data_IF_269108474988
#
_entry.id   IF_269108474988
#
_cell.length_a   1.000
_cell.length_b   1.000
_cell.length_c   1.000
_cell.angle_alpha   90.00
_cell.angle_beta   90.00
_cell.angle_gamma   90.00
#
_symmetry.space_group_name_H-M   'P 1'
#
loop_
_entity.id
_entity.type
_entity.pdbx_description
1 polymer ?
#
# COMPACT_ATOMS: atom_id res chain seq x y z
N UNK A 1 -47.17 -1.37 -44.30
CA UNK A 1 -47.13 0.10 -43.48
C UNK A 1 -46.13 -0.43 -42.42
N UNK A 2 -45.97 -1.36 -41.58
CA UNK A 2 -45.21 -1.33 -40.36
C UNK A 2 -44.19 -1.79 -40.71
N UNK A 3 -43.32 -1.87 -41.41
CA UNK A 3 -42.03 -1.75 -42.12
C UNK A 3 -41.19 -0.46 -41.79
N UNK A 4 -41.89 0.49 -42.61
CA UNK A 4 -41.69 1.37 -43.30
C UNK A 4 -41.46 2.28 -41.52
N UNK A 5 -42.57 2.48 -40.93
CA UNK A 5 -42.65 2.94 -39.05
C UNK A 5 -41.24 2.17 -38.77
N UNK A 6 -41.26 0.91 -38.56
CA UNK A 6 -40.22 0.12 -37.72
C UNK A 6 -38.44 0.82 -38.58
N UNK A 7 -38.74 0.84 -39.93
CA UNK A 7 -37.09 1.23 -40.17
C UNK A 7 -37.11 3.23 -40.26
N UNK A 8 -38.30 4.00 -40.33
CA UNK A 8 -37.72 5.26 -39.88
C UNK A 8 -37.86 5.63 -38.03
N UNK A 9 -38.47 4.48 -37.28
CA UNK A 9 -38.30 4.98 -35.73
C UNK A 9 -36.54 4.09 -35.56
N UNK A 10 -36.13 3.51 -36.39
CA UNK A 10 -34.72 2.81 -36.08
C UNK A 10 -33.63 4.04 -36.76
N UNK A 11 -34.09 4.64 -37.91
CA UNK A 11 -33.54 5.76 -38.10
C UNK A 11 -33.36 7.17 -37.25
N UNK A 12 -34.90 7.32 -36.73
CA UNK A 12 -34.53 8.10 -35.44
C UNK A 12 -33.77 8.10 -34.54
N UNK A 13 -34.32 6.94 -33.95
CA UNK A 13 -33.09 6.22 -32.58
C UNK A 13 -31.57 6.18 -32.85
N UNK A 14 -31.36 6.31 -34.08
CA UNK A 14 -29.59 6.11 -34.40
C UNK A 14 -29.33 7.80 -34.84
N UNK A 15 -29.97 8.69 -35.38
CA UNK A 15 -29.49 10.06 -35.01
C UNK A 15 -30.03 10.90 -33.56
N UNK A 16 -30.73 10.17 -32.89
CA UNK A 16 -30.55 10.46 -31.28
C UNK A 16 -29.74 9.95 -30.44
N UNK A 17 -29.40 8.56 -30.90
CA UNK A 17 -28.14 7.90 -29.72
C UNK A 17 -26.93 8.98 -30.70
N UNK A 18 -27.05 9.54 -31.93
CA UNK A 18 -25.78 10.49 -32.19
C UNK A 18 -25.39 11.57 -31.71
N UNK A 19 -26.53 11.88 -31.32
CA UNK A 19 -26.70 13.18 -30.66
C UNK A 19 -26.72 13.20 -29.36
N UNK A 20 -27.20 12.08 -28.88
CA UNK A 20 -27.01 12.21 -27.14
C UNK A 20 -25.63 11.72 -27.17
N UNK A 21 -24.79 11.03 -27.54
CA UNK A 21 -23.44 10.86 -27.98
C UNK A 21 -22.20 12.09 -28.05
N UNK A 22 -22.54 12.90 -29.02
CA UNK A 22 -22.09 14.59 -29.34
C UNK A 22 -22.43 15.25 -27.98
N UNK A 23 -23.69 15.58 -27.69
CA UNK A 23 -24.06 16.36 -26.64
C UNK A 23 -23.66 15.92 -24.97
N UNK A 24 -22.88 14.62 -24.83
CA UNK A 24 -22.95 14.00 -23.45
C UNK A 24 -21.85 12.91 -23.44
N UNK A 25 -21.97 12.02 -24.41
CA UNK A 25 -21.13 10.69 -24.49
C UNK A 25 -19.53 11.16 -23.79
N UNK A 26 -18.77 12.34 -25.20
CA UNK A 26 -17.70 12.43 -24.58
C UNK A 26 -17.36 13.02 -23.55
N UNK A 27 -18.36 13.70 -22.80
CA UNK A 27 -18.42 14.08 -20.86
C UNK A 27 -18.30 13.07 -20.05
N UNK A 28 -18.96 11.90 -20.48
CA UNK A 28 -19.05 10.51 -19.57
C UNK A 28 -17.50 10.00 -19.80
N UNK A 29 -17.33 9.84 -20.92
CA UNK A 29 -15.96 9.34 -21.56
C UNK A 29 -14.83 9.76 -20.82
N UNK A 30 -14.80 11.47 -20.42
CA UNK A 30 -13.50 11.87 -20.02
C UNK A 30 -13.45 11.54 -18.47
N UNK A 31 -15.04 11.78 -17.85
CA UNK A 31 -15.34 11.85 -16.58
C UNK A 31 -15.37 10.30 -16.01
N UNK A 32 -15.58 9.40 -16.92
CA UNK A 32 -14.87 8.02 -16.33
C UNK A 32 -13.53 7.98 -16.41
N UNK A 33 -12.99 8.14 -17.82
CA UNK A 33 -11.42 7.90 -18.00
C UNK A 33 -10.84 8.81 -16.48
N UNK A 34 -11.17 10.04 -16.31
CA UNK A 34 -10.63 10.61 -15.29
C UNK A 34 -10.68 9.74 -13.52
N UNK A 35 -11.81 9.19 -13.28
CA UNK A 35 -11.91 8.58 -12.61
C UNK A 35 -11.39 7.51 -12.45
N UNK A 36 -11.02 6.49 -13.15
CA UNK A 36 -10.07 5.36 -13.90
C UNK A 36 -9.09 5.84 -13.44
N UNK A 37 -8.25 7.23 -14.52
CA UNK A 37 -6.93 7.43 -13.74
C UNK A 37 -6.39 7.77 -12.50
N UNK A 38 -7.53 8.27 -11.51
CA UNK A 38 -7.48 8.72 -10.06
C UNK A 38 -7.50 7.45 -9.95
N UNK A 39 -8.50 6.57 -9.92
CA UNK A 39 -8.04 5.26 -8.57
C UNK A 39 -6.88 4.08 -9.03
N UNK A 40 -6.25 4.74 -10.29
CA UNK A 40 -5.04 3.66 -10.74
C UNK A 40 -3.91 4.87 -10.00
N UNK A 41 -3.74 5.41 -9.71
CA UNK A 41 -3.32 6.80 -9.55
C UNK A 41 -2.72 6.62 -7.66
N UNK A 42 -3.96 6.74 -6.83
CA UNK A 42 -4.28 6.36 -5.54
C UNK A 42 -3.36 4.81 -5.58
N UNK A 43 -3.83 3.93 -6.14
CA UNK A 43 -3.57 2.43 -6.38
C UNK A 43 -2.42 2.17 -6.46
N UNK A 44 -1.64 3.04 -7.59
CA UNK A 44 -0.19 2.94 -7.98
C UNK A 44 0.70 3.70 -6.45
N UNK A 45 0.16 4.92 -5.90
CA UNK A 45 0.68 5.13 -5.00
C UNK A 45 0.65 4.58 -3.13
N UNK A 46 -0.29 3.94 -3.30
CA UNK A 46 0.00 3.25 -1.95
C UNK A 46 0.63 1.80 -2.24
N UNK A 47 0.77 1.19 -3.57
CA UNK A 47 1.62 0.20 -3.65
C UNK A 47 2.79 0.58 -4.01
N UNK A 48 3.50 1.82 -3.96
CA UNK A 48 4.88 2.22 -3.64
C UNK A 48 5.14 2.40 -2.30
N UNK A 49 4.46 2.82 -1.71
CA UNK A 49 4.28 3.51 -0.07
C UNK A 49 4.73 1.52 0.37
N UNK A 50 3.91 0.87 -0.16
CA UNK A 50 4.04 -0.78 0.65
C UNK A 50 5.35 -1.14 0.25
N UNK A 51 5.62 -0.95 -0.89
CA UNK A 51 7.02 -1.32 -1.36
C UNK A 51 8.21 -0.59 -1.10
N UNK A 52 8.48 0.32 -0.10
CA UNK A 52 9.05 1.31 -0.37
C UNK A 52 9.41 0.89 1.36
N UNK A 53 8.49 0.33 2.10
CA UNK A 53 8.26 0.22 3.53
C UNK A 53 8.95 -1.42 3.45
N UNK A 54 9.00 -2.04 2.31
CA UNK A 54 9.28 -3.58 2.31
C UNK A 54 11.15 -3.66 2.35
N UNK A 55 11.41 -2.36 1.40
CA UNK A 55 12.77 -2.13 1.23
C UNK A 55 13.70 -2.05 2.55
N UNK A 56 12.82 -0.91 3.03
CA UNK A 56 13.59 -0.18 4.85
C UNK A 56 13.26 -1.05 5.48
N UNK A 57 12.38 -2.04 5.56
CA UNK A 57 12.75 -3.27 6.64
C UNK A 57 13.19 -4.24 6.73
N UNK A 58 13.84 -4.83 5.40
CA UNK A 58 15.07 -5.53 4.62
C UNK A 58 16.02 -5.11 4.85
N UNK A 59 16.50 -3.50 4.88
CA UNK A 59 17.86 -2.86 5.21
C UNK A 59 17.69 -2.80 6.92
N UNK A 60 16.80 -2.50 7.60
CA UNK A 60 16.46 -2.62 9.08
C UNK A 60 16.86 -3.72 9.37
N UNK A 61 16.48 -4.39 8.88
CA UNK A 61 16.78 -6.32 9.72
C UNK A 61 18.37 -6.46 9.29
N UNK A 62 18.96 -6.44 8.14
CA UNK A 62 20.05 -6.61 7.88
C UNK A 62 20.91 -5.59 8.64
N UNK A 63 20.53 -4.55 8.74
CA UNK A 63 21.81 -3.57 9.61
C UNK A 63 21.54 -4.64 11.41
N UNK A 64 20.13 -4.91 11.57
CA UNK A 64 19.97 -5.40 13.00
C UNK A 64 20.96 -6.62 13.47
N UNK A 65 21.00 -7.10 12.19
CA UNK A 65 21.65 -8.56 12.36
C UNK A 65 23.06 -8.59 12.48
N UNK A 66 23.54 -7.49 11.64
CA UNK A 66 25.30 -6.97 11.58
C UNK A 66 25.46 -5.89 12.74
N UNK A 67 24.51 -5.49 13.41
CA UNK A 67 25.32 -4.69 14.97
C UNK A 67 24.93 -5.50 16.11
N UNK A 68 24.65 -7.03 15.77
CA UNK A 68 24.50 -8.19 16.83
C UNK A 68 23.82 -7.55 17.95
N UNK A 69 22.81 -6.84 17.70
CA UNK A 69 21.94 -6.24 18.62
C UNK A 69 20.87 -7.50 19.45
N UNK A 70 21.02 -8.49 18.31
CA UNK A 70 20.03 -9.55 18.83
C UNK A 70 20.72 -10.68 19.51
N UNK A 71 22.24 -10.52 19.88
CA UNK A 71 23.12 -11.09 20.88
C UNK A 71 23.24 -10.42 22.13
N UNK A 72 23.19 -9.20 22.17
CA UNK A 72 23.64 -8.67 22.82
C UNK A 72 21.89 -8.19 24.11
N UNK A 73 20.78 -8.38 23.28
CA UNK A 73 19.76 -8.91 23.85
C UNK A 73 19.75 -10.42 24.68
N UNK A 74 20.17 -10.96 24.09
CA UNK A 74 20.16 -12.51 25.10
C UNK A 74 21.24 -12.54 25.77
N UNK A 75 22.11 -12.02 26.02
CA UNK A 75 23.39 -11.60 27.04
C UNK A 75 23.15 -11.01 28.11
N UNK A 76 22.05 -9.96 27.95
CA UNK A 76 21.16 -9.12 28.60
C UNK A 76 20.36 -10.11 29.65
N UNK A 77 19.62 -11.14 28.99
CA UNK A 77 18.66 -11.75 29.80
C UNK A 77 19.11 -12.82 30.20
N UNK A 78 20.31 -13.58 29.80
CA UNK A 78 21.11 -14.16 30.76
C UNK A 78 21.67 -13.65 31.88
N UNK A 79 22.45 -12.60 31.97
CA UNK A 79 22.30 -11.88 33.38
C UNK A 79 21.22 -11.61 34.15
N UNK A 80 19.85 -11.84 33.34
CA UNK A 80 18.98 -11.70 34.41
C UNK A 80 18.46 -12.73 35.72
N UNK A 81 18.46 -12.28 36.65
CA UNK A 81 18.15 -13.74 37.39
C UNK A 81 16.79 -15.09 37.19
N UNK A 82 17.20 -16.15 37.22
CA UNK A 82 15.85 -16.71 36.32
C UNK A 82 14.86 -17.23 36.93
N UNK A 83 13.81 -16.46 38.17
CA UNK A 83 12.69 -16.24 38.21
C UNK A 83 12.41 -15.30 37.61
N UNK A 84 12.81 -14.36 37.50
CA UNK A 84 12.90 -12.58 36.88
C UNK A 84 12.73 -12.82 34.76
N UNK A 85 13.80 -13.84 34.62
CA UNK A 85 13.98 -14.08 33.13
C UNK A 85 12.47 -14.94 32.75
N UNK A 86 12.05 -15.87 33.81
CA UNK A 86 11.08 -16.50 33.22
C UNK A 86 9.62 -15.86 33.66
N UNK A 87 9.57 -15.08 34.49
CA UNK A 87 8.24 -14.43 34.42
C UNK A 87 8.23 -13.05 32.98
N UNK A 88 9.81 -12.22 32.92
CA UNK A 88 9.60 -11.48 31.02
C UNK A 88 9.08 -12.64 29.92
N UNK A 89 9.63 -13.90 30.00
CA UNK A 89 9.63 -14.48 28.88
C UNK A 89 7.84 -15.18 28.83
N UNK A 90 7.50 -15.46 29.97
CA UNK A 90 5.85 -15.63 29.66
C UNK A 90 5.09 -14.55 29.28
N UNK A 91 5.30 -13.19 29.92
CA UNK A 91 5.31 -11.89 29.01
C UNK A 91 5.48 -11.53 27.67
N UNK A 92 6.39 -12.34 26.94
CA UNK A 92 6.59 -11.80 25.95
C UNK A 92 7.37 -10.81 25.71
N UNK A 93 7.81 -10.39 26.73
CA UNK A 93 9.01 -9.40 26.46
C UNK A 93 10.09 -9.33 25.53
N UNK A 94 10.46 -10.36 25.86
CA UNK A 94 11.94 -10.65 24.14
C UNK A 94 11.21 -9.61 23.22
N UNK A 95 10.22 -10.74 22.71
CA UNK A 95 9.62 -10.95 21.38
C UNK A 95 9.16 -9.31 20.95
N UNK A 96 8.51 -8.53 22.34
CA UNK A 96 7.96 -7.10 22.03
C UNK A 96 9.66 -6.23 21.93
N UNK A 97 10.43 -6.77 22.58
CA UNK A 97 11.27 -5.56 22.19
C UNK A 97 12.48 -6.26 20.74
N UNK A 98 12.75 -6.89 20.37
CA UNK A 98 12.65 -7.29 19.06
C UNK A 98 12.02 -6.51 17.90
N UNK A 99 10.53 -6.69 17.94
CA UNK A 99 9.61 -5.68 17.56
C UNK A 99 9.97 -4.04 17.05
N UNK A 100 10.20 -3.83 18.51
CA UNK A 100 9.82 -1.96 18.65
C UNK A 100 11.85 -1.67 18.09
N UNK A 101 12.26 -2.82 18.65
CA UNK A 101 14.22 -2.34 17.60
C UNK A 101 13.70 -2.48 16.12
N UNK A 102 13.26 -3.93 15.89
CA UNK A 102 12.52 -3.64 14.01
C UNK A 102 12.28 -2.71 13.65
N UNK A 103 11.11 -2.09 14.00
CA UNK A 103 10.14 -0.93 13.91
C UNK A 103 11.20 0.65 14.03
N UNK A 104 12.00 0.55 15.08
CA UNK A 104 12.59 1.90 15.67
C UNK A 104 13.79 2.05 14.28
N UNK A 105 14.44 0.80 13.93
CA UNK A 105 15.58 0.88 12.48
C UNK A 105 14.49 0.62 11.43
N UNK A 106 13.58 0.31 11.13
CA UNK A 106 13.13 0.63 10.08
C UNK A 106 12.36 1.88 9.62
N UNK A 107 11.93 2.55 10.80
CA UNK A 107 11.36 4.53 10.69
C UNK A 107 13.03 4.75 10.57
N UNK A 108 14.11 4.30 10.80
CA UNK A 108 15.57 4.90 10.66
C UNK A 108 15.89 4.84 8.87
N UNK A 109 15.30 3.93 8.21
CA UNK A 109 15.96 3.47 7.20
C UNK A 109 14.54 4.01 6.52
N UNK A 110 13.75 3.88 6.65
CA UNK A 110 12.63 4.91 6.10
C UNK A 110 13.07 6.24 5.26
N UNK A 111 13.87 7.35 6.69
CA UNK A 111 14.37 8.62 6.18
C UNK A 111 15.68 8.28 4.61
N UNK A 112 16.00 7.56 4.79
CA UNK A 112 17.05 7.16 3.74
C UNK A 112 16.40 6.43 2.47
N UNK A 113 15.05 6.07 2.55
CA UNK A 113 13.85 5.67 1.27
C UNK A 113 13.86 6.76 -0.01
N UNK A 114 14.94 6.80 -0.84
CA UNK A 114 14.26 7.90 -1.74
C UNK A 114 12.50 7.91 -2.27
N UNK A 115 12.30 8.93 -2.25
CA UNK A 115 10.87 9.12 -2.97
C UNK A 115 9.77 9.77 -1.05
N UNK A 116 10.38 9.19 -0.57
CA UNK A 116 9.69 9.18 1.46
C UNK A 116 10.94 9.79 2.29
N UNK A 117 12.09 10.34 2.16
CA UNK A 117 13.00 10.65 3.04
C UNK A 117 12.99 12.17 2.27
N UNK A 118 11.44 13.15 3.07
CA UNK A 118 11.43 14.21 3.49
C UNK A 118 11.08 14.42 4.75
#
# INVERSE_FOLDING_TARGET
MEWLSGFLDQIIAFFQYVWDFIAQGIYDLVKDGMVVATKAAIYASLKGLIFLLDVSYTVARELIDSLGISAMVRSMYDALPGPIAAGFAFFGVPQALNIIFLALATRFCMRFVPFIGR
#
